data_IF_068534954515
#
_entry.id   IF_068534954515
#
_cell.length_a   1.000
_cell.length_b   1.000
_cell.length_c   1.000
_cell.angle_alpha   90.00
_cell.angle_beta   90.00
_cell.angle_gamma   90.00
#
_symmetry.space_group_name_H-M   'P 1'
#
loop_
_entity.id
_entity.type
_entity.pdbx_description
1 polymer ?
#
# COMPACT_ATOMS: atom_id res chain seq x y z
N UNK A 1 12.74 1.77 -2.10
CA UNK A 1 12.20 2.90 -1.39
C UNK A 1 12.99 3.84 -1.98
N UNK A 2 12.40 4.96 -2.50
CA UNK A 2 13.04 6.01 -3.49
C UNK A 2 13.55 6.11 -4.42
N UNK A 3 12.86 4.85 -5.46
CA UNK A 3 13.42 4.70 -7.05
C UNK A 3 12.16 5.62 -8.04
N UNK A 4 12.19 5.69 -9.03
CA UNK A 4 11.23 6.10 -9.82
C UNK A 4 10.03 5.35 -10.06
N UNK A 5 10.16 3.90 -10.36
CA UNK A 5 9.17 3.46 -9.91
C UNK A 5 7.77 2.73 -8.49
N UNK A 6 6.70 2.37 -8.75
CA UNK A 6 5.87 2.59 -7.77
C UNK A 6 6.45 1.28 -7.30
N UNK A 7 5.61 1.04 -6.35
CA UNK A 7 5.80 -0.25 -5.41
C UNK A 7 5.10 -0.47 -4.46
N UNK A 8 4.23 -1.70 -4.27
CA UNK A 8 3.25 -1.66 -3.40
C UNK A 8 3.44 -3.53 -2.83
N UNK A 9 3.49 -3.34 -1.09
CA UNK A 9 4.40 -4.55 -0.77
C UNK A 9 3.64 -4.99 0.43
N UNK A 10 2.91 -6.22 0.93
CA UNK A 10 2.49 -6.55 2.25
C UNK A 10 3.53 -6.20 3.30
N UNK A 11 3.08 -5.66 4.50
CA UNK A 11 3.93 -5.45 5.70
C UNK A 11 3.53 -6.70 6.15
N UNK A 12 4.81 -7.63 7.04
CA UNK A 12 4.66 -8.32 7.47
C UNK A 12 5.19 -7.37 9.02
N UNK A 13 4.10 -7.81 9.72
CA UNK A 13 4.04 -7.36 11.63
C UNK A 13 4.74 -8.10 12.73
N UNK A 14 4.98 -9.35 12.14
CA UNK A 14 5.01 -10.86 13.39
C UNK A 14 6.37 -10.01 14.47
N UNK A 15 7.26 -9.10 14.58
CA UNK A 15 8.46 -9.26 15.10
C UNK A 15 8.07 -7.40 16.01
N UNK A 16 6.94 -6.76 15.85
CA UNK A 16 6.32 -5.92 16.38
C UNK A 16 5.97 -6.11 17.63
N UNK A 17 6.80 -5.58 18.43
CA UNK A 17 6.59 -5.38 20.10
C UNK A 17 5.92 -3.98 20.79
N UNK A 18 5.94 -3.13 19.92
CA UNK A 18 5.14 -1.84 20.48
C UNK A 18 3.63 -1.70 19.15
N UNK A 19 2.57 -2.01 19.66
CA UNK A 19 1.48 -1.71 19.04
C UNK A 19 0.56 -0.44 19.42
N UNK A 20 -0.10 0.41 18.83
CA UNK A 20 -0.99 1.62 19.50
C UNK A 20 -2.16 1.05 19.61
N UNK A 21 -2.28 -0.26 19.14
CA UNK A 21 -4.18 -1.07 18.93
C UNK A 21 -3.74 -2.32 17.67
N UNK A 22 -4.60 -3.09 17.61
CA UNK A 22 -4.86 -3.64 16.57
C UNK A 22 -5.34 -2.89 15.21
N UNK A 23 -5.01 -3.33 14.63
CA UNK A 23 -4.77 -3.14 13.17
C UNK A 23 -5.99 -3.95 12.30
N UNK A 24 -7.19 -3.45 11.77
CA UNK A 24 -8.37 -3.61 10.33
C UNK A 24 -7.68 -4.14 9.41
N UNK A 25 -7.49 -5.84 9.06
CA UNK A 25 -7.41 -6.13 8.02
C UNK A 25 -5.72 -5.91 7.66
N UNK A 26 -5.00 -6.42 5.98
CA UNK A 26 -4.10 -6.32 6.01
C UNK A 26 -3.63 -5.10 5.43
N UNK A 27 -2.55 -5.01 6.19
CA UNK A 27 -1.34 -4.27 5.69
C UNK A 27 -0.54 -3.96 4.90
N UNK A 28 -0.57 -2.62 3.81
CA UNK A 28 -0.02 -2.83 2.50
C UNK A 28 1.21 -1.48 2.84
N UNK A 29 2.16 -1.33 1.86
CA UNK A 29 3.13 -0.15 2.12
C UNK A 29 3.18 0.02 0.89
N UNK A 30 2.93 1.37 0.25
CA UNK A 30 3.22 2.17 -0.86
C UNK A 30 4.31 3.03 -1.14
N UNK A 31 5.32 2.59 -1.89
CA UNK A 31 5.81 3.59 -2.47
C UNK A 31 5.48 4.09 -4.21
N UNK A 32 5.44 5.74 -3.59
CA UNK A 32 4.80 6.40 -4.83
C UNK A 32 6.05 6.55 -5.31
N UNK A 33 6.07 6.40 -6.44
CA UNK A 33 7.35 6.61 -7.99
C UNK A 33 6.97 7.97 -8.28
N UNK A 34 7.12 8.01 -9.63
CA UNK A 34 7.64 9.56 -10.55
C UNK A 34 6.56 9.25 -11.35
N UNK A 35 5.85 8.15 -11.79
CA UNK A 35 4.37 8.22 -12.93
C UNK A 35 3.29 9.60 -12.96
N UNK A 36 2.76 9.75 -13.65
CA UNK A 36 1.72 10.37 -13.67
C UNK A 36 0.33 9.87 -12.70
N UNK A 37 0.07 11.49 -12.08
CA UNK A 37 -0.59 11.12 -10.95
C UNK A 37 -2.08 10.53 -10.80
N UNK A 38 -2.54 11.08 -12.19
CA UNK A 38 -4.25 10.43 -12.62
C UNK A 38 -4.05 8.94 -12.32
N UNK A 39 -3.00 8.04 -13.42
CA UNK A 39 -2.66 6.87 -13.87
C UNK A 39 -2.53 6.41 -12.38
N UNK A 40 -1.93 6.89 -11.18
CA UNK A 40 -1.73 5.75 -9.92
C UNK A 40 -2.92 6.06 -9.02
N UNK A 41 -3.58 7.26 -9.42
CA UNK A 41 -4.82 7.37 -8.54
C UNK A 41 -5.93 6.13 -9.41
N UNK A 42 -5.68 6.22 -10.64
CA UNK A 42 -7.11 4.89 -10.92
C UNK A 42 -6.31 3.92 -10.92
N UNK A 43 -4.84 3.46 -10.65
CA UNK A 43 -4.80 2.08 -10.55
C UNK A 43 -4.93 1.92 -9.21
N UNK A 44 -4.69 2.47 -8.30
CA UNK A 44 -4.49 2.26 -7.23
C UNK A 44 -6.65 2.07 -6.23
N UNK A 45 -7.25 3.13 -7.33
CA UNK A 45 -8.76 2.85 -6.60
C UNK A 45 -9.48 1.73 -7.37
N UNK A 46 -8.80 1.17 -8.90
CA UNK A 46 -9.44 -0.50 -9.09
C UNK A 46 -8.96 -1.53 -8.25
N UNK A 47 -7.62 -1.29 -7.96
CA UNK A 47 -7.01 -2.32 -6.90
C UNK A 47 -7.96 -2.09 -5.56
N UNK A 48 -8.22 -1.19 -5.13
CA UNK A 48 -9.06 -0.95 -3.60
C UNK A 48 -10.57 -1.68 -3.79
N UNK A 49 -10.94 -1.04 -5.31
CA UNK A 49 -12.40 -1.54 -5.33
C UNK A 49 -12.68 -3.18 -5.89
N UNK A 50 -11.65 -3.82 -6.87
CA UNK A 50 -11.14 -5.30 -6.44
C UNK A 50 -11.29 -6.01 -4.99
N UNK A 51 -10.26 -5.28 -4.43
CA UNK A 51 -10.55 -6.03 -3.08
C UNK A 51 -11.99 -5.71 -2.29
N UNK A 52 -12.59 -5.13 -2.13
CA UNK A 52 -14.16 -4.50 -1.73
C UNK A 52 -15.35 -5.51 -2.15
N UNK A 53 -14.82 -6.20 -3.54
CA UNK A 53 -16.01 -6.75 -4.02
C UNK A 53 -15.95 -8.76 -3.60
#
# INVERSE_FOLDING_TARGET
WGGYESLAVPVWLVDRVVAKGPYEGPLIRLQIGLEDVDDLKADIMRGLAAAAA
#
